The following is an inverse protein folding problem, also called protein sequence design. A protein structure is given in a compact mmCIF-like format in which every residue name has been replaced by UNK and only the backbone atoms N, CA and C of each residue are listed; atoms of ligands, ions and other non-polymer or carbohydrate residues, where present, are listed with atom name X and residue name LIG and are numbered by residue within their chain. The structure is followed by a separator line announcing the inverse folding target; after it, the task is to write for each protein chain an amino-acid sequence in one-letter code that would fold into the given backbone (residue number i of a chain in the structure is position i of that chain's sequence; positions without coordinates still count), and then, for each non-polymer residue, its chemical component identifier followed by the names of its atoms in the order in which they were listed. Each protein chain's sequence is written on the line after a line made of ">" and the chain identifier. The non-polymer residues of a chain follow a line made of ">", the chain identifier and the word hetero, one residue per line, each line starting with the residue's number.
data_IF_057558758234
#
_entry.id   IF_057558758234
#
_cell.length_a   1.000
_cell.length_b   1.000
_cell.length_c   1.000
_cell.angle_alpha   90.00
_cell.angle_beta   90.00
_cell.angle_gamma   90.00
#
_symmetry.space_group_name_H-M   'P 1'
#
loop_
_entity.id
_entity.type
_entity.pdbx_description
1 polymer ?
#
# COMPACT_ATOMS: atom_id res chain seq x y z
N UNK A 1 2.71 4.22 22.72
CA UNK A 1 2.34 5.41 21.93
C UNK A 1 4.36 5.51 21.77
N UNK A 2 4.70 5.50 20.04
CA UNK A 2 5.56 5.71 19.41
C UNK A 2 6.20 6.59 18.37
N UNK A 3 6.61 7.45 18.07
CA UNK A 3 6.62 8.16 16.60
C UNK A 3 7.73 8.14 15.90
N UNK A 4 8.14 7.89 14.70
CA UNK A 4 9.04 7.54 13.87
C UNK A 4 8.96 8.79 12.50
N UNK A 5 10.07 9.38 12.33
CA UNK A 5 10.25 10.43 10.98
C UNK A 5 11.39 9.70 10.27
N UNK A 6 10.82 10.21 8.98
CA UNK A 6 12.07 9.57 7.90
C UNK A 6 12.18 11.02 6.59
N UNK A 7 13.60 10.70 6.07
CA UNK A 7 13.71 11.36 4.78
C UNK A 7 13.77 13.28 5.09
N UNK A 8 14.31 13.51 5.82
CA UNK A 8 14.14 14.97 6.64
C UNK A 8 12.27 15.07 6.94
N UNK A 9 11.92 14.53 7.61
CA UNK A 9 10.62 15.09 8.19
C UNK A 9 9.75 15.03 6.87
N UNK A 10 9.54 14.17 6.06
CA UNK A 10 8.77 14.63 4.44
C UNK A 10 8.02 13.19 5.36
N UNK A 11 8.21 12.19 6.28
CA UNK A 11 7.11 10.59 6.42
C UNK A 11 6.95 10.86 8.27
N UNK A 12 5.87 11.29 8.45
CA UNK A 12 5.79 11.33 10.20
C UNK A 12 5.13 10.33 10.35
N UNK A 13 4.99 8.76 11.64
CA UNK A 13 4.38 8.28 12.06
C UNK A 13 4.22 8.23 13.29
N UNK A 14 3.13 7.68 13.90
CA UNK A 14 2.60 7.58 15.19
C UNK A 14 1.74 6.47 15.05
N UNK A 15 2.41 5.47 16.12
CA UNK A 15 1.95 4.22 16.42
C UNK A 15 1.80 3.89 17.55
N UNK A 16 0.01 3.42 18.16
CA UNK A 16 -0.52 3.09 19.27
C UNK A 16 -0.12 1.68 19.67
N UNK A 17 0.73 1.15 20.68
CA UNK A 17 1.18 -0.34 21.00
C UNK A 17 1.24 -0.67 22.51
N UNK A 18 0.20 -1.37 22.54
CA UNK A 18 0.19 -2.51 23.58
C UNK A 18 0.96 -3.69 23.90
N UNK A 19 1.14 -3.57 25.14
CA UNK A 19 2.35 -4.65 25.32
C UNK A 19 3.62 -4.46 24.45
N UNK A 20 4.44 -5.33 24.27
CA UNK A 20 5.77 -5.29 23.79
C UNK A 20 7.26 -4.85 24.93
N UNK A 21 8.11 -4.27 23.64
CA UNK A 21 8.69 -3.46 24.25
C UNK A 21 9.25 -2.28 22.95
N UNK A 22 9.93 -1.18 23.61
CA UNK A 22 10.33 0.28 22.77
C UNK A 22 10.77 0.08 21.71
N UNK A 23 11.65 -1.14 21.29
CA UNK A 23 12.25 -1.39 20.12
C UNK A 23 11.27 -2.01 18.64
N UNK A 24 10.28 -2.74 19.61
CA UNK A 24 9.15 -3.52 18.74
C UNK A 24 8.27 -1.97 18.25
N UNK A 25 8.25 -1.13 19.16
CA UNK A 25 7.15 0.05 19.17
C UNK A 25 7.66 0.76 17.57
N UNK A 26 9.12 1.00 18.06
CA UNK A 26 9.94 1.73 16.81
C UNK A 26 9.97 1.22 15.84
N UNK A 27 10.20 -0.31 15.70
CA UNK A 27 10.44 -1.13 14.52
C UNK A 27 8.81 -1.20 13.42
N UNK A 28 8.08 -0.92 14.34
CA UNK A 28 6.62 -0.88 14.27
C UNK A 28 6.31 0.59 13.35
N UNK A 29 6.87 1.21 13.87
CA UNK A 29 6.85 2.87 13.25
C UNK A 29 7.17 2.87 12.17
N UNK A 30 8.84 2.61 11.83
CA UNK A 30 9.97 2.62 10.69
C UNK A 30 8.86 1.57 9.29
N UNK A 31 8.41 0.40 10.11
CA UNK A 31 7.74 -0.31 8.99
C UNK A 31 6.52 0.39 8.32
N UNK A 32 5.44 0.99 9.44
CA UNK A 32 4.32 2.09 8.23
C UNK A 32 5.27 3.00 7.81
N UNK A 33 6.16 3.94 7.99
CA UNK A 33 6.40 4.47 7.15
C UNK A 33 7.15 4.12 5.70
N UNK A 34 7.86 2.83 5.94
CA UNK A 34 8.09 2.07 4.45
C UNK A 34 6.89 1.58 4.03
N UNK A 35 6.05 0.96 3.84
CA UNK A 35 4.90 -0.31 3.76
C UNK A 35 3.67 0.58 3.43
N UNK A 36 3.50 1.64 4.07
CA UNK A 36 2.19 2.94 3.83
C UNK A 36 1.07 2.31 4.17
N UNK A 37 0.49 0.87 4.97
CA UNK A 37 -0.42 0.40 5.13
C UNK A 37 -1.89 1.54 5.24
N UNK A 38 -3.18 1.55 4.81
CA UNK A 38 -4.08 1.92 4.35
C UNK A 38 -4.93 1.59 5.56
N UNK A 39 -4.63 0.29 6.15
CA UNK A 39 -5.77 0.22 7.60
C UNK A 39 -4.97 -0.79 8.52
N UNK A 40 -5.81 -0.94 9.37
CA UNK A 40 -4.86 -2.14 10.33
C UNK A 40 -4.91 -3.20 10.11
N UNK A 41 -6.22 -3.57 10.08
CA UNK A 41 -7.00 -5.46 9.39
C UNK A 41 -7.61 -4.79 8.72
N UNK A 42 -8.10 -5.59 7.70
CA UNK A 42 -8.97 -6.31 6.55
C UNK A 42 -10.52 -5.25 7.19
N UNK A 43 -10.70 -5.01 8.12
CA UNK A 43 -12.09 -4.55 8.99
C UNK A 43 -12.04 -2.87 8.72
N UNK A 44 -10.87 -2.15 8.77
CA UNK A 44 -10.39 -0.79 8.19
C UNK A 44 -10.78 -0.64 6.57
N UNK A 45 -10.51 -1.96 5.83
CA UNK A 45 -10.51 -1.42 4.03
C UNK A 45 -12.40 -1.59 3.96
N UNK A 46 -12.71 -0.08 2.99
CA UNK A 46 -13.94 0.04 2.71
C UNK A 46 -14.23 -1.28 1.52
N UNK A 47 -15.60 -1.30 1.81
CA UNK A 47 -15.91 -3.11 1.41
C UNK A 47 -16.26 -2.35 -0.60
N UNK A 48 -16.00 -1.11 -0.73
CA UNK A 48 -16.31 -0.81 -2.36
C UNK A 48 -14.62 -1.22 -3.06
N UNK A 49 -13.67 -1.12 -1.94
CA UNK A 49 -12.34 -1.54 -2.36
C UNK A 49 -12.06 -2.65 -2.85
N UNK A 50 -12.92 -3.87 -2.13
CA UNK A 50 -12.44 -4.86 -1.88
C UNK A 50 -13.38 -5.69 -2.96
N UNK A 51 -14.31 -4.98 -3.47
CA UNK A 51 -15.31 -5.72 -4.65
C UNK A 51 -14.61 -4.94 -5.49
N UNK A 52 -13.52 -3.61 -6.15
CA UNK A 52 -13.38 -3.42 -6.92
C UNK A 52 -12.33 -4.22 -7.55
N UNK A 53 -11.22 -4.75 -6.48
CA UNK A 53 -10.27 -5.34 -7.03
C UNK A 53 -11.10 -7.33 -7.18
N UNK A 54 -12.26 -7.54 -6.50
CA UNK A 54 -12.60 -8.67 -6.52
C UNK A 54 -12.92 -8.61 -8.71
N UNK A 55 -13.70 -7.17 -9.26
CA UNK A 55 -14.29 -7.10 -9.96
C UNK A 55 -13.25 -7.26 -10.99
N UNK A 56 -11.55 -6.30 -11.01
CA UNK A 56 -10.62 -6.46 -11.59
C UNK A 56 -10.05 -8.09 -11.85
N UNK A 57 -10.44 -8.82 -10.70
CA UNK A 57 -9.27 -10.01 -10.67
C UNK A 57 -10.41 -10.59 -11.47
N UNK A 58 -11.77 -10.79 -11.55
CA UNK A 58 -12.59 -11.61 -12.36
C UNK A 58 -12.36 -11.10 -14.03
N UNK A 59 -12.09 -9.77 -14.06
CA UNK A 59 -12.01 -9.59 -15.52
C UNK A 59 -10.83 -10.54 -16.05
N UNK A 60 -9.55 -10.22 -15.55
CA UNK A 60 -7.92 -10.88 -15.33
C UNK A 60 -8.33 -12.69 -15.74
N UNK A 61 -9.13 -12.99 -14.52
CA UNK A 61 -9.76 -14.44 -14.83
C UNK A 61 -10.15 -14.74 -16.30
N UNK A 62 -11.86 -13.53 -16.72
CA UNK A 62 -12.07 -14.46 -17.75
C UNK A 62 -11.45 -13.84 -19.31
N UNK A 63 -10.24 -13.34 -18.85
CA UNK A 63 -9.56 -12.64 -19.91
C UNK A 63 -8.54 -13.69 -20.13
N UNK A 64 -7.74 -14.73 -19.40
CA UNK A 64 -7.10 -15.62 -19.37
C UNK A 64 -7.80 -16.54 -19.82
N UNK A 65 -9.01 -16.96 -19.42
CA UNK A 65 -9.96 -17.96 -20.17
C UNK A 65 -10.06 -17.70 -21.74
N UNK A 66 -10.22 -16.39 -22.08
CA UNK A 66 -10.43 -15.92 -23.70
C UNK A 66 -9.25 -16.53 -24.41
N UNK A 67 -7.51 -16.80 -23.43
CA UNK A 67 -6.51 -16.77 -24.32
C UNK A 67 -6.11 -17.88 -24.33
N UNK A 68 -6.94 -18.77 -23.16
CA UNK A 68 -6.80 -20.21 -23.75
C UNK A 68 -7.64 -20.60 -24.92
N UNK A 69 -8.87 -20.64 -24.76
CA UNK A 69 -9.35 -20.56 -26.06
C UNK A 69 -9.10 -20.20 -27.58
N UNK A 70 -8.69 -19.10 -26.98
CA UNK A 70 -7.78 -18.74 -28.58
C UNK A 70 -6.48 -19.12 -29.20
N UNK A 71 -6.32 -19.76 -28.09
CA UNK A 71 -4.78 -20.99 -28.48
C UNK A 71 -5.10 -22.27 -28.11
N UNK A 72 -6.16 -23.03 -28.50
CA UNK A 72 -7.11 -24.15 -28.69
C UNK A 72 -6.40 -24.70 -27.62
N UNK A 73 -6.71 -24.21 -26.02
CA UNK A 73 -6.07 -24.94 -25.01
C UNK A 73 -7.27 -24.96 -24.44
N UNK A 74 -7.63 -25.94 -23.79
CA UNK A 74 -8.48 -26.06 -22.46
C UNK A 74 -8.39 -24.65 -21.00
N UNK A 75 -9.53 -24.49 -21.20
CA UNK A 75 -9.52 -23.33 -19.95
C UNK A 75 -9.51 -23.77 -18.64
N UNK A 76 -9.36 -23.14 -17.70
CA UNK A 76 -8.96 -23.41 -16.14
C UNK A 76 -10.62 -24.03 -15.70
N UNK A 77 -10.81 -24.46 -14.85
CA UNK A 77 -11.59 -25.28 -14.20
C UNK A 77 -12.64 -23.94 -13.15
N UNK A 78 -13.82 -23.76 -13.22
CA UNK A 78 -14.24 -22.62 -12.38
C UNK A 78 -14.06 -22.52 -11.15
N UNK A 79 -13.72 -23.81 -10.51
CA UNK A 79 -12.99 -24.03 -9.37
C UNK A 79 -11.59 -23.10 -9.24
N UNK A 80 -10.98 -23.79 -10.12
CA UNK A 80 -9.36 -22.64 -10.12
C UNK A 80 -9.20 -21.07 -10.44
N UNK A 81 -10.71 -20.98 -11.05
CA UNK A 81 -10.68 -19.45 -11.61
C UNK A 81 -11.60 -18.63 -9.96
N UNK A 82 -12.20 -19.65 -9.49
CA UNK A 82 -12.80 -18.95 -8.22
C UNK A 82 -11.40 -18.55 -6.72
N UNK A 83 -10.59 -19.33 -7.09
CA UNK A 83 -9.50 -19.96 -6.07
C UNK A 83 -8.37 -18.31 -6.76
N UNK A 84 -8.14 -18.09 -8.03
CA UNK A 84 -7.59 -16.80 -8.55
C UNK A 84 -8.43 -15.63 -8.12
N UNK A 85 -9.29 -15.40 -8.34
CA UNK A 85 -10.18 -14.05 -7.99
C UNK A 85 -10.26 -13.92 -6.53
N UNK A 86 -10.41 -15.25 -5.36
CA UNK A 86 -10.15 -15.24 -4.14
C UNK A 86 -8.43 -14.76 -3.89
N UNK A 87 -7.26 -15.02 -4.42
CA UNK A 87 -6.38 -15.55 -4.06
C UNK A 87 -5.86 -13.69 -4.81
N UNK A 88 -6.03 -13.19 -5.70
CA UNK A 88 -5.72 -11.91 -6.04
C UNK A 88 -6.45 -10.74 -4.55
N UNK A 89 -8.17 -11.17 -4.58
CA UNK A 89 -8.46 -10.18 -3.23
C UNK A 89 -7.61 -10.53 -1.88
N UNK A 90 -7.39 -11.50 -1.81
CA UNK A 90 -6.01 -12.29 -0.54
C UNK A 90 -5.05 -11.26 -0.51
N UNK A 91 -4.18 -11.52 -1.70
CA UNK A 91 -2.91 -10.32 -1.92
C UNK A 91 -3.00 -9.14 -1.43
N UNK A 92 -4.14 -8.53 -2.27
CA UNK A 92 -4.40 -6.99 -1.91
C UNK A 92 -4.69 -6.38 -0.64
N UNK A 93 -5.37 -7.21 0.03
CA UNK A 93 -5.51 -7.19 1.49
C UNK A 93 -4.42 -7.35 2.47
N UNK A 94 -3.15 -8.36 1.90
CA UNK A 94 -2.31 -8.14 2.30
C UNK A 94 -1.41 -7.16 2.34
N UNK A 95 -1.76 -6.53 1.35
CA UNK A 95 -0.87 -5.33 0.94
C UNK A 95 -1.18 -4.43 1.43
N UNK A 96 -2.60 -4.11 1.82
CA UNK A 96 -3.17 -2.65 2.15
C UNK A 96 -3.48 -2.60 3.85
N UNK A 97 -3.23 -3.81 4.51
CA UNK A 97 -3.54 -3.65 5.63
C UNK A 97 -2.04 -4.40 6.60
N UNK A 98 -2.09 -3.64 7.68
CA UNK A 98 -0.82 -3.28 8.02
C UNK A 98 -0.22 -5.20 8.94
N UNK A 99 -1.54 -5.56 9.95
CA UNK A 99 -1.38 -7.09 10.41
C UNK A 99 -0.63 -8.22 8.86
N UNK A 100 -1.61 -7.95 7.80
CA UNK A 100 -1.13 -8.66 6.37
C UNK A 100 0.09 -8.76 5.79
N UNK A 101 0.41 -7.32 6.27
CA UNK A 101 2.03 -7.04 5.51
C UNK A 101 3.34 -7.88 5.86
N UNK A 102 3.97 -8.30 5.39
CA UNK A 102 5.52 -9.11 5.94
C UNK A 102 6.44 -7.94 6.27
N UNK A 103 6.60 -8.05 7.21
CA UNK A 103 7.56 -7.84 8.37
C UNK A 103 8.82 -6.94 7.72
N UNK A 104 9.33 -5.39 7.44
CA UNK A 104 10.24 -5.29 6.82
C UNK A 104 11.83 -5.60 6.92
N UNK A 105 11.71 -5.87 8.00
CA UNK A 105 12.87 -6.35 8.20
C UNK A 105 13.47 -7.77 8.73
N UNK A 106 12.02 -8.57 8.85
CA UNK A 106 12.39 -10.24 8.31
C UNK A 106 11.01 -10.27 7.58
N UNK A 107 11.52 -10.58 6.07
CA UNK A 107 9.79 -10.62 5.32
C UNK A 107 9.47 -12.49 5.78
N UNK A 108 10.16 -13.17 6.35
CA UNK A 108 9.69 -14.45 6.76
C UNK A 108 8.31 -15.00 7.67
N UNK A 109 7.80 -13.49 8.03
CA UNK A 109 6.73 -13.06 9.47
C UNK A 109 5.86 -12.26 9.08
N UNK A 110 4.50 -12.48 8.76
CA UNK A 110 3.78 -10.62 8.79
C UNK A 110 4.00 -9.84 10.54
N UNK A 111 3.54 -8.62 10.10
CA UNK A 111 3.06 -8.00 11.56
C UNK A 111 2.14 -8.35 12.59
N UNK A 112 1.00 -9.00 11.62
CA UNK A 112 0.38 -10.13 12.94
C UNK A 112 1.27 -10.83 13.39
N UNK A 113 1.42 -11.62 12.78
CA UNK A 113 2.95 -13.34 13.78
C UNK A 113 3.84 -12.52 14.58
N UNK A 114 4.39 -11.16 14.28
CA UNK A 114 5.52 -10.55 15.04
C UNK A 114 4.86 -10.13 16.26
N UNK A 115 3.54 -9.77 16.22
CA UNK A 115 2.97 -8.86 17.28
C UNK A 115 2.71 -9.69 18.25
N UNK A 116 2.07 -11.05 17.93
CA UNK A 116 2.07 -12.71 18.27
C UNK A 116 3.01 -12.78 19.50
N UNK A 117 4.44 -12.99 18.60
CA UNK A 117 5.31 -13.88 18.70
C UNK A 117 6.04 -12.51 20.47
N UNK A 118 5.59 -11.55 20.27
CA UNK A 118 5.96 -10.61 21.56
C UNK A 118 5.06 -9.92 22.63
N UNK A 119 3.82 -10.87 22.12
CA UNK A 119 2.70 -10.74 23.46
C UNK A 119 2.53 -8.84 22.84
N UNK A 120 2.26 -8.24 22.00
CA UNK A 120 1.52 -7.38 21.70
C UNK A 120 0.57 -7.22 20.63
N UNK A 121 0.07 -5.75 20.82
CA UNK A 121 -1.22 -5.34 20.05
C UNK A 121 -0.83 -4.06 19.28
N UNK A 122 -1.43 -3.84 18.05
CA UNK A 122 -1.27 -1.88 17.97
C UNK A 122 -3.19 -1.78 18.00
N UNK A 123 -3.55 -0.74 18.85
CA UNK A 123 -4.31 -0.05 18.75
C UNK A 123 -5.07 1.07 17.98
N UNK A 124 -3.80 1.57 17.45
CA UNK A 124 -4.18 2.48 16.33
C UNK A 124 -2.67 2.73 15.51
N UNK A 125 -3.03 3.69 14.50
CA UNK A 125 -1.56 4.48 13.88
C UNK A 125 -2.44 5.40 12.79
N UNK A 126 -1.12 6.57 12.42
CA UNK A 126 -1.43 7.28 11.79
C UNK A 126 -0.14 7.51 10.58
N UNK A 127 -0.17 7.83 9.58
CA UNK A 127 1.10 7.82 8.52
C UNK A 127 0.89 9.69 8.39
N UNK A 128 1.64 10.62 8.11
CA UNK A 128 1.26 11.89 7.51
C UNK A 128 2.72 11.57 6.34
N UNK A 129 2.62 11.80 5.07
CA UNK A 129 3.82 11.99 4.15
C UNK A 129 2.93 13.50 3.58
N UNK A 130 4.44 14.27 3.02
CA UNK A 130 4.28 15.95 2.90
C UNK A 130 4.26 15.42 1.27
N UNK A 131 3.17 16.58 1.05
CA UNK A 131 3.26 16.59 -0.54
C UNK A 131 1.71 15.47 -0.51
N UNK A 132 1.33 14.65 -0.22
CA UNK A 132 -0.03 13.74 0.27
C UNK A 132 -1.19 14.56 -0.72
N UNK A 133 -1.81 13.81 -1.70
CA UNK A 133 -2.70 15.00 -2.19
C UNK A 133 -2.64 15.96 -3.01
N UNK A 134 -1.55 16.65 -3.13
CA UNK A 134 -0.92 17.24 -3.54
C UNK A 134 -0.73 17.84 -5.20
N UNK A 135 -1.51 18.16 -5.98
CA UNK A 135 -0.50 17.92 -7.46
C UNK A 135 0.75 18.57 -7.17
N UNK A 136 1.66 18.25 -7.99
CA UNK A 136 2.84 18.79 -8.04
C UNK A 136 3.14 19.32 -9.50
N UNK A 137 3.07 20.76 -9.12
CA UNK A 137 2.98 21.32 -10.40
C UNK A 137 4.53 21.44 -10.92
N UNK A 138 4.52 20.75 -12.19
CA UNK A 138 5.55 20.82 -12.97
C UNK A 138 6.13 22.04 -13.51
N UNK A 139 6.98 23.01 -13.65
CA UNK A 139 7.55 23.90 -14.09
C UNK A 139 8.42 23.55 -15.19
N UNK A 140 8.82 24.28 -16.62
CA UNK A 140 9.89 24.49 -17.61
C UNK A 140 10.48 25.72 -16.68
N UNK A 141 11.60 25.33 -16.22
CA UNK A 141 12.33 26.72 -16.22
C UNK A 141 12.93 26.90 -16.89
N UNK A 142 13.46 26.57 -18.22
CA UNK A 142 13.74 27.08 -19.70
C UNK A 142 12.83 27.86 -20.29
N UNK A 143 11.46 27.40 -20.19
CA UNK A 143 10.31 27.83 -20.72
C UNK A 143 9.92 29.09 -20.14
N UNK A 144 10.16 28.74 -18.77
CA UNK A 144 10.05 30.36 -18.05
C UNK A 144 10.69 31.26 -17.95
N UNK A 145 12.36 31.19 -18.13
CA UNK A 145 12.91 31.77 -18.43
C UNK A 145 13.14 32.80 -19.67
N UNK A 146 12.86 31.92 -20.57
CA UNK A 146 12.26 32.64 -22.34
C UNK A 146 11.34 33.35 -22.41
N UNK A 147 9.99 32.92 -21.78
CA UNK A 147 8.71 33.72 -22.07
C UNK A 147 9.07 35.09 -20.69
N UNK A 148 9.64 34.88 -19.82
CA UNK A 148 10.23 36.57 -19.46
C UNK A 148 11.81 37.33 -19.92
N UNK A 149 12.49 37.10 -20.93
CA UNK A 149 13.24 37.37 -21.63
C UNK A 149 12.69 38.28 -22.61
N UNK A 150 11.47 37.56 -23.22
CA UNK A 150 11.07 37.91 -24.88
C UNK A 150 9.96 39.13 -23.56
N UNK A 151 9.11 38.77 -22.91
CA UNK A 151 8.67 40.13 -22.18
C UNK A 151 9.30 41.19 -21.76
N UNK A 152 10.54 41.18 -21.64
CA UNK A 152 11.82 42.21 -21.41
C UNK A 152 11.79 43.26 -22.61
N UNK A 153 12.18 42.08 -23.50
CA UNK A 153 12.73 42.43 -24.97
C UNK A 153 11.46 43.46 -26.02
N UNK A 154 10.07 43.11 -25.43
CA UNK A 154 9.22 43.59 -25.99
C UNK A 154 8.62 44.73 -25.24
N UNK A 155 8.73 45.76 -24.77
CA UNK A 155 9.10 46.99 -24.10
C UNK A 155 10.30 47.90 -25.14
#
# INVERSE_FOLDING_TARGET
>A
LASYLHGGAKIGVLVDVVGGDETLAKDLAMHIAASKPRALSQDGVPAEDIERERSVAQLKADEEQAKAAAAGKPGKSPEILAKMVDGAVNKFLKEVTLLGQPFVKDDKQTVEQLLKSRSAKIAAFTLYVVGEGIERKQSDFAAEVAAQAAAAAGR
#
